data_IF_533713848213
#
_entry.id   IF_533713848213
#
_cell.length_a   1.000
_cell.length_b   1.000
_cell.length_c   1.000
_cell.angle_alpha   90.00
_cell.angle_beta   90.00
_cell.angle_gamma   90.00
#
_symmetry.space_group_name_H-M   'P 1'
#
loop_
_entity.id
_entity.type
_entity.pdbx_description
1 polymer ?
#
# COMPACT_ATOMS: atom_id res chain seq x y z
N UNK A 1 -14.61 -22.13 -12.80
CA UNK A 1 -14.67 -21.03 -12.34
C UNK A 1 -13.69 -20.30 -11.52
N UNK A 2 -13.70 -18.55 -11.41
CA UNK A 2 -12.72 -18.30 -10.46
C UNK A 2 -12.46 -19.14 -8.74
N UNK A 3 -13.81 -19.24 -8.50
CA UNK A 3 -13.95 -19.85 -6.68
C UNK A 3 -13.14 -20.89 -6.63
N UNK A 4 -13.00 -21.99 -7.77
CA UNK A 4 -12.24 -23.27 -7.59
C UNK A 4 -10.57 -22.30 -7.86
N UNK A 5 -10.42 -21.81 -8.34
CA UNK A 5 -8.87 -21.02 -8.64
C UNK A 5 -8.20 -20.76 -7.12
N UNK A 6 -9.49 -19.64 -6.78
CA UNK A 6 -9.19 -18.94 -5.73
C UNK A 6 -8.88 -20.32 -4.01
N UNK A 7 -9.89 -21.49 -4.62
CA UNK A 7 -9.79 -22.00 -3.46
C UNK A 7 -8.35 -23.09 -3.66
N UNK A 8 -7.91 -22.95 -4.76
CA UNK A 8 -6.36 -23.88 -4.90
C UNK A 8 -5.39 -22.86 -4.36
N UNK A 9 -5.55 -21.58 -5.03
CA UNK A 9 -4.54 -20.48 -4.73
C UNK A 9 -4.58 -20.46 -3.45
N UNK A 10 -5.56 -20.58 -2.37
CA UNK A 10 -5.60 -20.57 -1.19
C UNK A 10 -4.70 -21.20 0.29
N UNK A 11 -4.50 -22.64 -1.03
CA UNK A 11 -3.32 -23.88 -0.64
C UNK A 11 -2.09 -23.19 -0.85
N UNK A 12 -1.26 -22.31 -1.74
CA UNK A 12 -0.25 -21.40 -2.21
C UNK A 12 0.24 -20.81 -1.49
N UNK A 13 -0.52 -19.96 -0.70
CA UNK A 13 -0.86 -18.70 0.06
C UNK A 13 -1.93 -18.00 0.42
N UNK A 14 -2.27 -17.31 1.85
CA UNK A 14 -3.53 -16.57 1.65
C UNK A 14 -3.41 -15.59 0.78
N UNK A 15 -2.63 -14.77 0.63
CA UNK A 15 -2.73 -13.65 -0.78
C UNK A 15 -2.70 -14.20 -1.91
N UNK A 16 -2.62 -15.28 -2.51
CA UNK A 16 -2.87 -15.58 -3.60
C UNK A 16 -3.65 -15.91 -4.83
N UNK A 17 -5.22 -15.82 -3.97
CA UNK A 17 -6.79 -15.60 -4.39
C UNK A 17 -6.70 -14.65 -4.62
N UNK A 18 -6.02 -13.21 -4.44
CA UNK A 18 -6.53 -12.24 -4.66
C UNK A 18 -6.10 -12.17 -6.24
N UNK A 19 -4.75 -12.38 -6.45
CA UNK A 19 -4.30 -12.39 -7.91
C UNK A 19 -5.12 -13.55 -8.74
N UNK A 20 -5.95 -14.27 -8.67
CA UNK A 20 -6.92 -14.58 -9.72
C UNK A 20 -8.12 -14.27 -10.27
N UNK A 21 -8.55 -13.00 -9.10
CA UNK A 21 -9.76 -11.69 -9.62
C UNK A 21 -9.04 -10.74 -9.93
N UNK A 22 -8.18 -10.50 -9.04
CA UNK A 22 -6.72 -9.31 -9.59
C UNK A 22 -8.01 -8.02 -9.34
N UNK A 23 -8.88 -7.49 -8.81
CA UNK A 23 -9.81 -6.57 -8.55
C UNK A 23 -9.78 -5.99 -7.09
N UNK A 24 -10.02 -4.91 -6.54
CA UNK A 24 -10.14 -4.21 -5.38
C UNK A 24 -11.04 -4.85 -4.05
N UNK A 25 -10.44 -5.30 -3.36
CA UNK A 25 -10.81 -5.87 -2.07
C UNK A 25 -10.21 -6.18 -1.21
N UNK A 26 -11.37 -5.98 -0.04
CA UNK A 26 -11.22 -5.72 1.44
C UNK A 26 -10.89 -7.45 1.64
N UNK A 27 -9.73 -7.43 2.66
CA UNK A 27 -9.29 -9.20 3.31
C UNK A 27 -9.72 -8.84 4.37
N UNK A 28 -9.88 -10.05 4.78
CA UNK A 28 -10.22 -9.99 6.14
C UNK A 28 -10.24 -11.51 6.88
N UNK A 29 -9.83 -12.38 7.72
CA UNK A 29 -8.72 -13.62 8.19
C UNK A 29 -7.57 -13.14 8.94
N UNK A 30 -7.05 -14.12 7.69
CA UNK A 30 -5.68 -13.91 7.49
C UNK A 30 -5.06 -13.45 6.18
N UNK A 31 -6.01 -12.76 5.51
CA UNK A 31 -6.04 -12.21 3.84
C UNK A 31 -6.25 -13.28 3.00
N UNK A 32 -7.43 -14.47 3.52
CA UNK A 32 -8.00 -15.17 2.66
C UNK A 32 -9.05 -14.93 2.27
N UNK A 33 -10.07 -14.12 3.37
CA UNK A 33 -11.68 -14.12 2.72
C UNK A 33 -11.78 -12.57 1.76
N UNK A 34 -11.99 -12.58 0.73
CA UNK A 34 -12.24 -11.32 0.06
C UNK A 34 -13.35 -10.75 -0.21
N UNK A 35 -13.43 -9.69 -0.15
CA UNK A 35 -14.80 -8.77 -0.44
C UNK A 35 -14.52 -8.15 -1.43
N UNK A 36 -15.65 -7.52 -2.63
CA UNK A 36 -15.09 -6.47 -3.31
C UNK A 36 -15.24 -5.31 -2.61
N UNK A 37 -14.37 -3.91 -2.95
CA UNK A 37 -14.66 -2.94 -2.41
C UNK A 37 -14.10 -1.57 -3.74
N UNK A 38 -15.06 -0.29 -4.00
CA UNK A 38 -15.32 0.52 -4.38
C UNK A 38 -14.38 1.50 -3.92
N UNK A 39 -13.06 1.78 -4.68
CA UNK A 39 -12.17 2.56 -4.06
C UNK A 39 -12.54 4.25 -4.50
N UNK A 40 -12.08 4.89 -4.62
CA UNK A 40 -13.02 6.54 -4.95
C UNK A 40 -12.46 7.23 -5.76
N UNK A 41 -13.02 8.05 -7.06
CA UNK A 41 -12.31 8.02 -7.81
C UNK A 41 -12.57 6.88 -8.87
N UNK A 42 -13.40 5.92 -9.00
CA UNK A 42 -13.35 5.02 -9.56
C UNK A 42 -12.26 4.41 -9.82
N UNK A 43 -11.63 3.77 -8.74
CA UNK A 43 -10.62 3.05 -8.61
C UNK A 43 -9.44 3.73 -8.63
N UNK A 44 -9.56 5.27 -8.17
CA UNK A 44 -7.89 5.82 -9.05
C UNK A 44 -7.83 6.32 -10.40
N UNK A 45 -9.15 5.75 -11.15
CA UNK A 45 -8.70 6.07 -12.26
C UNK A 45 -8.00 7.60 -12.92
N UNK A 46 -7.00 7.27 -13.52
CA UNK A 46 -6.14 8.51 -13.83
C UNK A 46 -5.25 9.27 -12.79
N UNK A 47 -5.55 8.77 -11.37
CA UNK A 47 -4.15 9.26 -10.43
C UNK A 47 -2.77 8.53 -10.84
N UNK A 48 -1.83 9.40 -10.21
CA UNK A 48 -0.79 8.62 -10.45
C UNK A 48 0.11 8.29 -9.29
N UNK A 49 0.44 7.14 -9.35
CA UNK A 49 0.81 5.73 -8.14
C UNK A 49 2.66 5.98 -8.67
N UNK A 50 2.90 6.31 -7.06
CA UNK A 50 4.30 5.82 -7.60
C UNK A 50 4.83 4.97 -6.30
N UNK A 51 5.36 3.56 -6.75
CA UNK A 51 5.92 2.94 -5.55
C UNK A 51 7.57 2.76 -5.55
N UNK A 52 8.07 3.13 -3.91
CA UNK A 52 9.49 3.10 -4.36
C UNK A 52 9.83 1.82 -3.14
N UNK A 53 10.82 0.95 -3.89
CA UNK A 53 11.32 -0.05 -3.09
C UNK A 53 12.62 -0.56 -2.75
N UNK A 54 12.77 0.58 -1.26
CA UNK A 54 14.29 0.40 -1.03
C UNK A 54 15.12 -0.91 -0.64
N UNK A 55 16.21 -1.10 -0.59
CA UNK A 55 17.40 -2.18 -1.23
C UNK A 55 16.82 -2.88 0.29
N UNK A 56 16.66 -2.38 1.45
CA UNK A 56 16.25 -2.75 3.06
C UNK A 56 15.04 -4.41 2.96
N UNK A 57 15.81 -5.25 3.60
CA UNK A 57 14.52 -6.21 3.05
C UNK A 57 14.31 -6.21 4.96
N UNK A 58 12.62 -6.69 4.89
CA UNK A 58 11.80 -6.41 5.82
C UNK A 58 11.55 -8.05 6.38
N UNK A 59 11.95 -8.67 7.31
CA UNK A 59 11.54 -9.80 7.58
C UNK A 59 9.69 -9.56 8.38
N UNK A 60 8.78 -10.26 7.04
CA UNK A 60 7.45 -10.10 8.04
C UNK A 60 7.39 -10.44 9.54
N UNK A 61 8.60 -11.33 10.05
CA UNK A 61 8.45 -11.97 10.97
C UNK A 61 8.93 -10.77 12.15
N UNK A 62 10.07 -9.99 11.81
CA UNK A 62 10.16 -8.99 12.43
C UNK A 62 9.23 -7.76 12.57
N UNK A 63 8.72 -7.71 11.60
CA UNK A 63 7.37 -7.04 11.37
C UNK A 63 6.25 -6.74 12.35
N UNK A 64 5.86 -8.12 12.28
CA UNK A 64 4.86 -8.74 13.44
C UNK A 64 5.70 -8.83 14.70
N UNK A 65 6.65 -8.84 15.29
CA UNK A 65 7.51 -8.83 16.66
C UNK A 65 7.16 -7.53 17.51
N UNK A 66 6.68 -6.66 16.99
CA UNK A 66 6.05 -5.25 17.48
C UNK A 66 5.14 -4.51 18.05
N UNK A 67 3.94 -5.24 16.64
CA UNK A 67 2.51 -5.01 16.86
C UNK A 67 1.96 -5.08 17.70
N UNK A 68 1.61 -3.64 18.23
CA UNK A 68 0.24 -4.36 19.50
C UNK A 68 -1.04 -4.09 18.83
N UNK A 69 -1.51 -5.23 18.63
CA UNK A 69 -3.28 -5.12 18.24
C UNK A 69 -3.91 -4.10 19.13
N UNK A 70 -4.59 -3.37 18.28
CA UNK A 70 -5.22 -2.26 18.47
C UNK A 70 -6.62 -2.65 17.46
N UNK A 71 -7.95 -2.51 18.09
CA UNK A 71 -9.27 -1.72 16.96
C UNK A 71 -8.94 -0.44 16.51
N UNK A 72 -9.01 -0.35 14.84
CA UNK A 72 -8.66 0.58 14.41
C UNK A 72 -10.10 1.65 14.35
N UNK A 73 -9.38 3.25 14.74
CA UNK A 73 -10.92 4.06 14.40
C UNK A 73 -11.79 3.83 13.77
N UNK A 74 -11.40 3.46 12.12
CA UNK A 74 -12.24 3.36 11.16
C UNK A 74 -12.04 2.92 10.49
N UNK A 75 -12.83 2.20 9.54
CA UNK A 75 -13.15 0.80 8.77
C UNK A 75 -11.79 0.88 7.65
N UNK A 76 -11.08 0.45 7.33
CA UNK A 76 -10.26 0.70 6.21
C UNK A 76 -11.21 0.59 4.62
N UNK A 77 -12.37 -0.17 4.81
CA UNK A 77 -13.67 -0.32 3.55
C UNK A 77 -14.10 0.90 3.08
N UNK A 78 -14.34 1.39 4.23
CA UNK A 78 -15.19 3.04 4.48
C UNK A 78 -14.16 4.12 4.24
N UNK A 79 -12.81 4.32 4.38
CA UNK A 79 -12.24 5.26 4.16
C UNK A 79 -11.45 4.73 2.70
N UNK A 80 -11.09 4.22 1.99
CA UNK A 80 -10.89 4.29 0.52
C UNK A 80 -12.16 4.84 -0.11
N UNK A 81 -13.34 4.84 0.14
CA UNK A 81 -14.54 5.22 -0.23
C UNK A 81 -14.49 6.91 -0.49
N UNK A 82 -13.95 7.41 0.35
CA UNK A 82 -13.63 9.11 0.28
C UNK A 82 -12.30 9.93 -0.48
N UNK A 83 -12.72 10.88 -0.51
CA UNK A 83 -11.52 11.05 -1.17
C UNK A 83 -10.38 11.03 -0.44
N UNK A 84 -9.10 10.98 -1.22
CA UNK A 84 -8.01 10.62 -1.33
C UNK A 84 -7.05 11.23 -0.14
N UNK A 85 -7.63 12.71 -0.28
CA UNK A 85 -6.59 13.79 0.78
C UNK A 85 -7.15 13.36 2.23
N UNK A 86 -8.16 12.75 2.62
CA UNK A 86 -8.65 12.44 3.79
C UNK A 86 -8.34 11.50 4.61
N UNK A 87 -7.41 10.38 3.71
CA UNK A 87 -6.88 8.96 4.16
C UNK A 87 -5.58 9.08 4.95
N UNK A 88 -5.05 10.40 4.72
CA UNK A 88 -3.90 10.61 5.36
C UNK A 88 -3.95 10.41 6.62
N UNK A 89 -5.11 10.94 7.29
CA UNK A 89 -5.34 10.71 8.95
C UNK A 89 -6.22 9.83 9.08
N UNK A 90 -6.92 8.70 8.27
CA UNK A 90 -7.75 7.60 8.95
C UNK A 90 -7.27 6.60 8.08
N UNK A 91 -6.50 5.97 7.71
CA UNK A 91 -6.06 4.68 6.98
C UNK A 91 -4.28 4.91 6.98
N UNK A 92 -4.42 3.96 8.55
CA UNK A 92 -2.84 3.64 8.70
C UNK A 92 -2.21 2.53 8.11
N UNK A 93 -1.57 1.97 7.73
CA UNK A 93 -0.61 0.59 8.08
C UNK A 93 0.32 0.27 9.80
N UNK A 94 -0.08 -0.52 10.48
CA UNK A 94 0.24 -0.97 11.50
C UNK A 94 1.20 -1.73 11.75
N UNK A 95 1.79 -2.03 10.70
CA UNK A 95 3.46 -2.45 10.67
C UNK A 95 4.49 -1.17 10.36
N UNK A 96 3.83 0.15 10.37
CA UNK A 96 4.30 1.44 10.20
C UNK A 96 5.22 1.90 11.33
N UNK A 97 4.76 1.70 12.62
CA UNK A 97 5.32 1.83 13.81
C UNK A 97 6.47 0.80 14.26
N UNK A 98 6.25 -0.37 13.69
CA UNK A 98 7.18 -1.13 14.18
C UNK A 98 8.72 -1.15 13.19
N UNK A 99 8.27 -1.32 11.97
CA UNK A 99 9.13 -1.37 10.39
C UNK A 99 9.90 -0.25 10.61
N UNK A 100 9.15 1.29 10.76
CA UNK A 100 10.09 2.52 10.79
C UNK A 100 11.15 3.03 12.48
N UNK A 101 10.41 1.71 13.09
CA UNK A 101 11.49 2.09 14.43
C UNK A 101 13.02 1.19 14.19
N UNK A 102 12.19 -0.15 13.44
CA UNK A 102 13.90 -0.89 13.26
C UNK A 102 14.16 -0.33 12.08
N UNK A 103 13.92 0.37 10.33
CA UNK A 103 14.64 0.48 9.48
C UNK A 103 13.93 2.27 8.86
N UNK A 104 14.28 2.95 9.85
CA UNK A 104 14.20 4.44 9.63
C UNK A 104 14.11 4.98 8.30
N UNK A 105 15.18 4.76 7.42
CA UNK A 105 14.82 4.94 6.14
C UNK A 105 13.46 4.45 5.36
N UNK A 106 12.49 3.58 5.52
CA UNK A 106 12.06 3.43 5.14
C UNK A 106 10.99 4.39 5.14
N UNK A 107 10.65 4.96 6.43
CA UNK A 107 9.78 6.16 7.26
C UNK A 107 10.19 7.38 6.37
N UNK A 108 11.23 7.46 6.29
CA UNK A 108 12.01 8.71 5.34
C UNK A 108 11.68 8.97 3.54
N UNK A 109 11.60 7.28 3.22
CA UNK A 109 10.48 7.48 1.90
C UNK A 109 9.24 8.34 2.22
N UNK A 110 8.34 7.39 2.56
CA UNK A 110 7.11 7.93 3.12
C UNK A 110 6.81 9.35 3.38
N UNK A 111 7.77 10.04 4.41
CA UNK A 111 7.85 11.56 3.92
C UNK A 111 8.08 12.23 2.98
N UNK A 112 9.05 12.04 2.05
CA UNK A 112 9.68 12.44 0.95
C UNK A 112 8.59 12.64 0.43
N UNK A 113 7.71 10.94 -0.08
CA UNK A 113 6.82 11.39 -0.92
C UNK A 113 5.44 12.18 -0.72
N UNK A 114 5.15 12.40 0.70
CA UNK A 114 4.27 13.78 0.68
C UNK A 114 5.40 15.24 0.54
N UNK A 115 6.33 15.23 0.68
CA UNK A 115 7.09 16.39 0.32
C UNK A 115 7.14 16.50 -1.01
N UNK A 116 6.86 15.76 -1.86
CA UNK A 116 7.23 15.30 -3.70
C UNK A 116 5.21 15.59 -4.01
N UNK A 117 4.52 16.02 -2.99
CA UNK A 117 3.02 15.92 -3.36
C UNK A 117 2.08 15.24 -3.05
N UNK A 118 2.76 14.02 -2.46
CA UNK A 118 1.40 12.74 -2.21
C UNK A 118 0.07 13.18 -2.02
N UNK A 119 -0.59 12.90 -1.83
CA UNK A 119 -2.06 13.21 -1.96
C UNK A 119 -2.12 12.20 -0.21
N UNK A 120 -1.21 10.96 -0.87
CA UNK A 120 -1.79 9.72 0.52
C UNK A 120 -0.13 9.27 -0.04
N UNK A 121 0.84 9.02 1.13
CA UNK A 121 1.54 7.85 1.27
C UNK A 121 1.36 6.93 2.37
N UNK A 122 1.93 5.52 1.93
CA UNK A 122 1.96 4.80 2.87
C UNK A 122 2.71 3.20 2.51
N UNK A 123 3.55 2.49 3.31
CA UNK A 123 4.16 1.44 3.58
C UNK A 123 3.54 0.21 2.93
N UNK A 124 3.56 -0.36 2.27
CA UNK A 124 2.69 -1.86 1.29
C UNK A 124 3.21 -3.07 2.20
N UNK A 125 2.12 -3.67 2.62
CA UNK A 125 1.63 -4.50 3.71
C UNK A 125 2.93 -4.80 5.25
N UNK A 126 3.86 -5.55 5.00
CA UNK A 126 5.21 -5.12 6.27
C UNK A 126 6.25 -4.80 5.48
N UNK A 127 6.51 -4.18 4.42
CA UNK A 127 7.24 -3.35 3.72
C UNK A 127 8.48 -4.13 3.41
N UNK A 128 9.06 -4.03 2.85
CA UNK A 128 9.73 -2.54 2.67
C UNK A 128 9.16 -1.29 1.93
N UNK A 129 8.18 -2.10 0.84
CA UNK A 129 7.83 -0.87 0.00
C UNK A 129 7.16 0.05 0.03
N UNK A 130 7.24 0.99 -0.24
CA UNK A 130 5.88 2.47 0.35
C UNK A 130 5.95 3.36 -1.29
N UNK A 131 4.18 3.24 -1.10
CA UNK A 131 3.18 3.89 -2.24
C UNK A 131 3.01 5.20 -1.76
N UNK A 132 3.15 5.97 -3.17
CA UNK A 132 2.71 7.40 -2.78
C UNK A 132 1.38 7.67 -4.16
N UNK A 133 -0.10 8.76 -3.51
CA UNK A 133 -0.84 8.80 -4.47
C UNK A 133 -0.86 9.93 -4.84
N UNK A 134 -0.86 10.09 -6.31
CA UNK A 134 -0.20 11.80 -6.68
C UNK A 134 -1.59 12.24 -7.47
N UNK A 135 -2.37 13.21 -7.46
CA UNK A 135 -3.53 13.78 -8.29
C UNK A 135 -3.35 13.40 -9.94
N UNK A 136 -4.43 13.43 -10.33
CA UNK A 136 -4.04 13.00 -11.69
C UNK A 136 -3.05 14.42 -12.83
N UNK A 137 -3.26 15.44 -12.28
CA UNK A 137 -2.90 16.20 -12.98
C UNK A 137 -1.09 16.56 -12.30
N UNK A 138 -0.83 15.73 -11.32
CA UNK A 138 0.83 15.57 -10.46
C UNK A 138 1.75 15.97 -12.09
N UNK A 139 3.17 16.13 -11.86
CA UNK A 139 3.66 16.13 -12.73
C UNK A 139 4.96 15.38 -12.61
N UNK A 140 5.18 14.10 -12.25
CA UNK A 140 5.76 13.08 -12.02
C UNK A 140 6.44 12.45 -12.69
N UNK A 141 7.84 12.29 -13.58
CA UNK A 141 7.90 11.61 -14.17
C UNK A 141 8.76 10.19 -13.69
N UNK A 142 8.60 8.66 -13.94
CA UNK A 142 9.86 8.19 -13.59
C UNK A 142 11.32 8.42 -13.36
N UNK A 143 11.63 9.41 -14.23
CA UNK A 143 13.07 10.01 -14.36
C UNK A 143 13.36 10.75 -12.78
N UNK A 144 12.14 11.56 -12.47
CA UNK A 144 12.12 12.70 -11.47
C UNK A 144 12.19 11.88 -10.37
N UNK A 145 11.20 10.81 -10.39
CA UNK A 145 11.30 9.80 -8.80
C UNK A 145 12.56 8.53 -8.81
N UNK A 146 13.28 8.76 -10.06
CA UNK A 146 14.57 7.82 -9.59
C UNK A 146 15.67 8.62 -9.37
N UNK A 147 15.64 9.70 -9.46
CA UNK A 147 16.47 11.01 -8.74
C UNK A 147 16.32 11.08 -7.25
N UNK A 148 14.76 11.82 -6.90
CA UNK A 148 14.22 11.69 -5.78
C UNK A 148 14.52 10.41 -4.81
N UNK A 149 14.75 9.35 -5.37
CA UNK A 149 14.81 8.08 -4.53
C UNK A 149 15.70 6.81 -4.72
N UNK A 150 17.30 8.06 -4.98
CA UNK A 150 18.43 7.63 -5.59
C UNK A 150 18.67 5.88 -4.90
N UNK A 151 18.88 5.01 -5.35
CA UNK A 151 19.61 3.75 -4.70
C UNK A 151 17.97 2.68 -4.08
N UNK A 152 16.96 3.43 -4.89
CA UNK A 152 15.84 2.77 -4.74
C UNK A 152 15.37 2.23 -5.87
N UNK A 153 14.75 1.18 -6.18
CA UNK A 153 13.95 0.50 -7.09
C UNK A 153 12.54 1.92 -7.49
N UNK A 154 12.37 2.39 -8.33
CA UNK A 154 11.05 3.10 -8.64
C UNK A 154 10.68 2.89 -9.60
N UNK A 155 8.97 3.01 -9.57
CA UNK A 155 8.00 2.69 -10.27
C UNK A 155 6.83 3.93 -10.63
N UNK A 156 6.93 4.59 -11.74
CA UNK A 156 5.66 4.84 -11.68
C UNK A 156 4.35 5.03 -13.27
N UNK A 157 3.10 5.01 -12.35
CA UNK A 157 1.83 4.36 -13.51
C UNK A 157 1.18 5.35 -13.06
N UNK A 158 -0.13 5.35 -14.17
CA UNK A 158 -1.31 6.05 -13.85
C UNK A 158 -2.06 4.69 -13.71
N UNK A 159 -2.64 4.35 -12.72
CA UNK A 159 -4.39 3.67 -12.07
C UNK A 159 -5.35 3.67 -13.25
#
# INVERSE_FOLDING_TARGET
>A
GNAVMEAYAAKLGADCPFFITAEPAYAEGIGEILSPVKIYGDNLKGYKMVVVKPTVAVSTKEAFSRIKPHSPQYCCRDVVARPVEEWKTMLTNDFEESVFGLYPEVGVIKERLYKEGALYAQMSGSGSSVFGIFSPDAKISKEDAEKIFEGSRTYVMTV
#
